data_IF_402065458619
#
_entry.id   IF_402065458619
#
_cell.length_a   1.000
_cell.length_b   1.000
_cell.length_c   1.000
_cell.angle_alpha   90.00
_cell.angle_beta   90.00
_cell.angle_gamma   90.00
#
_symmetry.space_group_name_H-M   'P 1'
#
loop_
_entity.id
_entity.type
_entity.pdbx_description
1 polymer ?
#
# COMPACT_ATOMS: atom_id res chain seq x y z
N UNK A 1 11.83 12.24 -26.12
CA UNK A 1 12.57 11.46 -25.42
C UNK A 1 11.65 10.15 -24.41
N UNK A 2 11.92 9.01 -24.39
CA UNK A 2 11.27 8.16 -24.02
C UNK A 2 11.65 7.35 -22.70
N UNK A 3 10.74 7.90 -21.48
CA UNK A 3 11.87 7.47 -19.95
C UNK A 3 11.91 5.78 -20.63
N UNK A 4 12.98 5.35 -19.76
CA UNK A 4 13.00 3.84 -19.90
C UNK A 4 12.93 3.65 -18.59
N UNK A 5 12.14 2.72 -18.27
CA UNK A 5 11.68 2.22 -16.86
C UNK A 5 12.30 0.34 -16.48
N UNK A 6 12.54 0.02 -15.55
CA UNK A 6 12.96 -1.39 -15.11
C UNK A 6 11.78 -1.83 -14.33
N UNK A 7 10.93 -2.79 -14.43
CA UNK A 7 10.18 -3.80 -13.88
C UNK A 7 10.91 -4.82 -13.19
N UNK A 8 10.79 -5.18 -11.97
CA UNK A 8 11.38 -5.96 -11.52
C UNK A 8 9.82 -6.95 -10.92
N UNK A 9 9.55 -8.59 -11.10
CA UNK A 9 8.89 -8.90 -11.06
C UNK A 9 9.02 -10.47 -9.95
N UNK A 10 9.35 -10.37 -8.56
CA UNK A 10 9.38 -11.46 -7.40
C UNK A 10 8.11 -12.28 -7.48
N UNK A 11 8.65 -13.59 -7.04
CA UNK A 11 10.11 -14.09 -6.51
C UNK A 11 10.19 -15.26 -8.06
N UNK A 12 9.81 -14.76 -9.81
CA UNK A 12 9.96 -15.68 -10.30
C UNK A 12 11.59 -15.13 -10.67
N UNK A 13 12.15 -14.18 -10.18
CA UNK A 13 13.46 -13.59 -10.41
C UNK A 13 14.69 -14.52 -9.80
N UNK A 14 15.97 -14.95 -9.71
CA UNK A 14 16.71 -15.69 -9.16
C UNK A 14 17.60 -14.15 -8.68
N UNK A 15 18.44 -14.44 -7.91
CA UNK A 15 19.08 -13.60 -7.14
C UNK A 15 20.12 -13.27 -8.17
N UNK A 16 21.05 -13.67 -8.87
CA UNK A 16 22.02 -13.38 -9.92
C UNK A 16 21.04 -12.37 -10.85
N UNK A 17 20.01 -12.91 -11.15
CA UNK A 17 19.24 -12.14 -12.48
C UNK A 17 18.81 -11.18 -11.90
N UNK A 18 19.04 -10.63 -10.62
CA UNK A 18 18.07 -9.55 -10.30
C UNK A 18 19.27 -8.53 -9.61
N UNK A 19 20.48 -8.99 -9.79
CA UNK A 19 21.64 -7.77 -9.27
C UNK A 19 21.90 -7.79 -10.75
N UNK A 20 21.87 -8.67 -11.83
CA UNK A 20 21.98 -8.09 -13.00
C UNK A 20 21.05 -6.99 -13.55
N UNK A 21 19.85 -7.29 -13.26
CA UNK A 21 19.00 -5.93 -13.27
C UNK A 21 19.17 -4.75 -12.78
N UNK A 22 19.48 -4.69 -11.74
CA UNK A 22 19.70 -3.68 -10.79
C UNK A 22 21.32 -2.91 -11.18
N UNK A 23 22.15 -3.38 -11.98
CA UNK A 23 23.10 -2.99 -12.53
C UNK A 23 23.11 -2.34 -13.67
N UNK A 24 21.89 -3.11 -14.62
CA UNK A 24 22.03 -2.10 -15.83
C UNK A 24 20.51 -1.87 -16.22
N UNK A 25 19.96 -1.98 -15.13
CA UNK A 25 19.15 -0.51 -15.00
C UNK A 25 19.37 0.95 -14.78
N UNK A 26 20.98 1.10 -14.53
CA UNK A 26 21.94 2.47 -13.98
C UNK A 26 21.11 3.13 -12.69
N UNK A 27 20.44 4.25 -13.13
CA UNK A 27 19.57 5.10 -12.41
C UNK A 27 18.55 5.37 -12.87
N UNK A 28 17.88 4.73 -13.68
CA UNK A 28 16.64 4.11 -13.55
C UNK A 28 15.35 4.28 -12.48
N UNK A 29 14.45 4.27 -12.70
CA UNK A 29 13.48 4.63 -11.86
C UNK A 29 13.10 2.47 -12.27
N UNK A 30 12.72 2.31 -10.61
CA UNK A 30 12.32 0.84 -10.39
C UNK A 30 11.10 1.03 -10.27
N UNK A 31 10.41 -0.25 -10.58
CA UNK A 31 8.56 -0.74 -10.60
C UNK A 31 9.10 -2.18 -9.44
N UNK A 32 8.96 -2.46 -8.39
CA UNK A 32 9.12 -3.65 -8.00
C UNK A 32 7.84 -4.32 -7.42
N UNK A 33 7.14 -5.52 -8.05
CA UNK A 33 5.98 -6.10 -8.10
C UNK A 33 6.46 -7.51 -7.73
N UNK A 34 5.64 -7.71 -6.23
CA UNK A 34 5.70 -9.18 -5.96
C UNK A 34 4.44 -9.85 -6.74
N UNK A 35 4.74 -11.22 -6.45
CA UNK A 35 3.45 -12.24 -7.08
C UNK A 35 2.23 -12.54 -5.87
N UNK A 36 1.33 -12.35 -6.68
CA UNK A 36 -0.11 -12.31 -5.60
C UNK A 36 -0.02 -13.45 -4.55
N UNK A 37 0.60 -14.52 -5.15
CA UNK A 37 0.56 -15.63 -4.47
C UNK A 37 1.99 -16.27 -3.80
N UNK A 38 2.95 -15.65 -4.20
CA UNK A 38 4.55 -16.15 -3.28
C UNK A 38 4.93 -14.84 -2.61
N UNK A 39 5.37 -14.58 -1.30
CA UNK A 39 5.50 -13.94 -0.45
C UNK A 39 6.80 -13.41 -1.31
N UNK A 40 7.26 -12.23 -1.33
CA UNK A 40 8.78 -11.37 -2.12
C UNK A 40 9.40 -11.58 -0.68
N UNK A 41 10.44 -12.41 -0.89
CA UNK A 41 11.33 -13.43 -0.03
C UNK A 41 11.90 -12.34 0.58
N UNK A 42 11.71 -11.76 1.97
CA UNK A 42 13.00 -10.96 2.55
C UNK A 42 13.64 -10.76 2.35
N UNK A 43 14.57 -11.86 1.67
CA UNK A 43 15.91 -11.37 1.35
C UNK A 43 16.50 -10.66 -0.24
N UNK A 44 15.30 -10.87 -0.80
CA UNK A 44 15.24 -10.27 -2.18
C UNK A 44 14.78 -8.52 -1.78
N UNK A 45 14.14 -8.22 -1.10
CA UNK A 45 13.91 -7.04 -0.55
C UNK A 45 14.81 -6.45 -0.11
N UNK A 46 15.28 -6.91 1.01
CA UNK A 46 16.73 -6.44 1.62
C UNK A 46 18.02 -6.19 0.38
N UNK A 47 18.21 -7.14 -0.88
CA UNK A 47 19.23 -6.84 -1.43
C UNK A 47 18.81 -5.92 -2.79
N UNK A 48 17.40 -5.25 -2.47
CA UNK A 48 17.04 -4.42 -2.88
C UNK A 48 17.02 -2.68 -2.23
N UNK A 49 16.84 -3.23 -0.80
CA UNK A 49 16.87 -1.82 -0.47
C UNK A 49 17.78 -1.24 -0.66
N UNK A 50 19.13 -1.52 -0.73
CA UNK A 50 20.10 0.15 -1.27
C UNK A 50 20.03 0.57 -2.56
N UNK A 51 18.76 0.11 -3.57
CA UNK A 51 17.87 1.26 -4.30
C UNK A 51 16.62 1.88 -4.26
N UNK A 52 16.57 1.68 -3.44
CA UNK A 52 15.34 2.26 -2.55
C UNK A 52 14.65 3.66 -3.11
N UNK A 53 16.06 4.36 -3.39
CA UNK A 53 16.22 5.82 -3.66
C UNK A 53 15.58 6.03 -5.30
N UNK A 54 15.42 5.01 -5.49
CA UNK A 54 14.87 4.89 -6.95
C UNK A 54 13.58 4.53 -7.45
N UNK A 55 12.80 3.46 -6.28
CA UNK A 55 11.51 3.16 -6.21
C UNK A 55 10.32 4.21 -6.48
N UNK A 56 10.06 3.72 -7.06
CA UNK A 56 8.49 4.67 -8.13
C UNK A 56 7.57 3.75 -7.90
N UNK A 57 7.45 2.31 -7.92
CA UNK A 57 6.16 2.11 -7.73
C UNK A 57 6.31 0.24 -6.74
N UNK A 58 5.79 0.15 -5.65
CA UNK A 58 6.35 -0.70 -5.18
C UNK A 58 4.84 -1.87 -4.41
N UNK A 59 4.91 -3.26 -4.94
CA UNK A 59 3.70 -3.92 -4.69
C UNK A 59 4.42 -4.82 -4.35
N UNK A 60 4.17 -5.22 -2.55
CA UNK A 60 4.67 -6.31 -1.91
C UNK A 60 3.57 -7.21 -0.71
N UNK A 61 3.67 -8.25 -1.16
CA UNK A 61 3.22 -9.30 -0.09
C UNK A 61 3.55 -9.52 0.94
N UNK A 62 3.39 -9.58 2.32
CA UNK A 62 3.93 -9.02 3.75
C UNK A 62 3.28 -10.40 4.61
N UNK A 63 3.72 -11.32 4.59
CA UNK A 63 3.36 -13.06 4.99
C UNK A 63 4.00 -12.95 6.85
N UNK A 64 5.18 -12.62 6.89
CA UNK A 64 6.01 -12.50 8.19
C UNK A 64 6.48 -11.31 8.80
N UNK A 65 5.71 -10.46 8.33
CA UNK A 65 5.45 -8.62 8.47
C UNK A 65 6.51 -8.30 7.86
N UNK A 66 6.49 -6.96 7.96
CA UNK A 66 7.31 -5.62 7.42
C UNK A 66 9.17 -5.48 7.45
N UNK A 67 9.60 -6.69 7.94
CA UNK A 67 11.02 -7.09 8.26
C UNK A 67 11.49 -6.66 7.19
N UNK A 68 12.73 -5.59 7.05
CA UNK A 68 13.77 -5.08 6.10
C UNK A 68 13.06 -3.71 5.87
N UNK A 69 11.47 -3.25 5.63
CA UNK A 69 11.50 -2.44 5.38
C UNK A 69 11.61 -1.10 6.25
N UNK A 70 12.37 -1.27 7.28
CA UNK A 70 13.03 -0.23 8.06
C UNK A 70 14.47 0.34 7.46
N UNK A 71 14.95 -0.30 6.93
CA UNK A 71 16.13 -0.08 5.98
C UNK A 71 16.08 0.70 4.85
N UNK A 72 14.58 1.03 4.49
CA UNK A 72 14.52 2.12 3.32
C UNK A 72 14.07 3.55 4.06
N UNK A 73 14.27 3.64 5.00
CA UNK A 73 13.06 4.60 5.92
C UNK A 73 13.92 5.83 5.04
N UNK A 74 13.20 7.30 4.98
CA UNK A 74 13.80 8.26 4.47
C UNK A 74 14.45 8.03 3.06
N UNK A 75 14.47 6.72 2.52
CA UNK A 75 15.31 6.46 1.25
C UNK A 75 14.33 6.34 0.12
N UNK A 76 13.10 6.99 -0.20
CA UNK A 76 12.24 6.29 -1.52
C UNK A 76 11.66 8.45 -1.40
N UNK A 77 12.35 9.11 -2.03
CA UNK A 77 12.15 10.26 -2.52
C UNK A 77 11.27 9.86 -3.85
N UNK A 78 11.66 8.99 -4.88
CA UNK A 78 10.36 8.86 -6.32
C UNK A 78 9.17 7.53 -5.75
N UNK A 79 8.74 7.45 -4.87
CA UNK A 79 7.63 6.39 -4.31
C UNK A 79 6.38 6.90 -4.68
N UNK A 80 5.73 6.56 -5.85
CA UNK A 80 4.52 7.00 -5.91
C UNK A 80 2.93 6.33 -6.03
N UNK A 81 3.68 5.19 -6.04
CA UNK A 81 2.51 4.16 -5.58
C UNK A 81 2.96 2.65 -4.33
N UNK A 82 2.36 2.38 -4.10
CA UNK A 82 2.16 1.83 -3.08
C UNK A 82 1.53 0.55 -2.45
N UNK A 83 1.15 -0.73 -3.11
CA UNK A 83 0.57 -1.63 -2.96
C UNK A 83 1.00 -2.83 -1.82
N UNK A 84 0.50 -2.95 -0.23
CA UNK A 84 0.57 -3.65 0.64
C UNK A 84 -0.33 -4.66 0.96
N UNK A 85 0.07 -5.78 0.89
CA UNK A 85 -1.19 -6.93 0.91
C UNK A 85 -0.42 -7.97 2.00
N UNK A 86 -1.29 -8.16 2.90
CA UNK A 86 -1.03 -9.45 4.10
C UNK A 86 -2.10 -10.32 4.56
N UNK A 87 -1.50 -11.68 3.97
CA UNK A 87 -3.00 -12.55 4.45
C UNK A 87 -3.21 -12.88 5.56
N UNK A 88 -2.20 -12.11 6.67
CA UNK A 88 -2.04 -13.00 8.27
C UNK A 88 -2.14 -11.27 8.82
N UNK A 89 -3.32 -11.57 10.30
CA UNK A 89 -3.41 -10.38 10.84
C UNK A 89 -2.08 -10.56 12.12
N UNK A 90 -0.78 -10.81 11.98
CA UNK A 90 0.47 -10.59 13.33
C UNK A 90 1.24 -9.56 12.36
N UNK A 91 1.26 -8.43 11.80
CA UNK A 91 2.19 -7.52 11.34
C UNK A 91 2.40 -6.79 12.74
N UNK A 92 3.67 -7.23 13.11
CA UNK A 92 4.31 -6.00 14.18
C UNK A 92 5.04 -5.37 14.16
N UNK A 93 5.42 -4.61 13.09
CA UNK A 93 6.59 -3.60 12.77
C UNK A 93 5.74 -2.44 12.14
N UNK A 94 6.19 -1.44 12.13
CA UNK A 94 6.15 -0.15 12.52
C UNK A 94 6.74 -0.27 10.89
N UNK A 95 5.83 0.57 9.84
CA UNK A 95 6.12 0.94 8.20
C UNK A 95 6.50 2.11 8.21
N UNK A 96 7.13 3.14 7.78
CA UNK A 96 7.26 4.45 8.20
C UNK A 96 7.84 5.08 6.43
N UNK A 97 6.11 4.94 5.84
CA UNK A 97 6.42 5.82 4.77
C UNK A 97 5.87 7.37 4.28
N UNK A 98 6.28 7.26 6.15
CA UNK A 98 5.48 9.85 6.13
C UNK A 98 6.54 10.67 5.41
N UNK A 99 7.57 10.10 5.38
CA UNK A 99 8.54 10.61 4.32
C UNK A 99 8.93 10.33 2.85
N UNK A 100 8.01 9.80 2.34
CA UNK A 100 7.67 9.61 1.01
C UNK A 100 6.96 10.78 0.05
N UNK A 101 7.60 11.82 -0.35
CA UNK A 101 7.24 13.26 -0.96
C UNK A 101 6.00 13.24 -2.43
N UNK A 102 6.72 12.27 -3.27
CA UNK A 102 5.94 11.30 -4.24
C UNK A 102 4.82 10.78 -3.93
N UNK A 103 4.57 10.04 -2.66
CA UNK A 103 3.72 9.33 -2.76
C UNK A 103 1.84 9.64 -2.72
N UNK A 104 1.28 9.18 -3.66
CA UNK A 104 -0.57 9.97 -3.85
C UNK A 104 -0.73 8.76 -3.63
N UNK A 105 -0.54 7.27 -4.42
CA UNK A 105 -1.39 6.10 -4.37
C UNK A 105 -1.27 5.09 -3.48
N UNK A 106 -2.03 4.99 -2.80
CA UNK A 106 -2.36 3.84 -1.61
C UNK A 106 -2.76 3.09 -1.68
N UNK A 107 -2.39 1.34 -1.69
CA UNK A 107 -3.39 0.42 -1.47
C UNK A 107 -2.93 -0.75 -0.25
N UNK A 108 -3.47 -1.20 0.77
CA UNK A 108 -2.85 -1.72 2.13
C UNK A 108 -4.82 -2.57 2.39
N UNK A 109 -3.96 -3.66 2.30
CA UNK A 109 -4.91 -4.22 3.57
C UNK A 109 -5.07 -3.84 5.12
N UNK A 110 -6.56 -3.28 5.32
CA UNK A 110 -6.89 -2.89 6.37
C UNK A 110 -6.97 -3.58 7.79
N UNK A 111 -6.43 -4.66 7.79
CA UNK A 111 -5.81 -5.82 8.44
C UNK A 111 -4.23 -5.47 9.39
N UNK A 112 -3.78 -4.51 8.15
CA UNK A 112 -2.31 -3.83 8.52
C UNK A 112 -2.32 -2.87 9.48
N UNK A 113 -3.76 -2.61 9.21
CA UNK A 113 -4.41 -0.89 9.76
C UNK A 113 -4.84 -1.12 11.11
N UNK A 114 -5.80 -1.80 11.95
CA UNK A 114 -6.56 -2.33 12.32
C UNK A 114 -5.89 -2.69 14.35
N UNK A 115 -5.19 -2.92 14.24
CA UNK A 115 -4.79 -3.62 15.51
C UNK A 115 -4.03 -3.11 16.05
N UNK A 116 -3.83 -1.66 16.37
CA UNK A 116 -3.40 -0.81 17.68
C UNK A 116 -2.59 0.51 16.74
N UNK A 117 -3.62 0.85 16.01
CA UNK A 117 -2.98 2.98 15.84
C UNK A 117 -1.88 3.41 14.86
N UNK A 118 -2.64 3.18 13.52
CA UNK A 118 -1.45 3.57 12.50
C UNK A 118 -0.18 3.62 12.52
N UNK A 119 0.28 1.51 12.83
CA UNK A 119 1.85 1.54 13.02
C UNK A 119 2.20 1.68 11.27
N UNK A 120 1.71 1.93 10.11
CA UNK A 120 2.32 2.31 9.09
C UNK A 120 1.57 3.81 9.16
N UNK A 121 2.93 4.71 9.07
CA UNK A 121 3.15 5.94 8.80
C UNK A 121 2.98 6.42 7.40
N UNK A 122 2.04 6.72 6.69
CA UNK A 122 1.59 7.32 5.52
C UNK A 122 1.71 8.60 5.47
N UNK A 123 2.23 9.45 4.44
CA UNK A 123 1.92 11.24 4.18
C UNK A 123 0.22 10.82 3.62
N UNK A 124 -0.36 10.66 4.31
CA UNK A 124 -1.91 10.76 4.32
C UNK A 124 -2.54 12.36 3.87
N UNK A 125 -2.14 13.55 3.93
CA UNK A 125 -2.54 14.72 3.59
C UNK A 125 -2.36 14.54 2.11
N UNK A 126 -1.17 14.11 1.73
CA UNK A 126 -1.33 14.33 -0.26
C UNK A 126 -1.61 13.15 -0.70
N UNK A 127 -2.10 12.15 -0.17
CA UNK A 127 -2.83 10.76 -1.22
C UNK A 127 -4.04 11.61 -1.82
N UNK A 128 -3.80 11.11 -2.95
CA UNK A 128 -5.15 11.11 -3.50
C UNK A 128 -5.72 10.05 -4.10
N UNK A 129 -5.37 9.04 -4.28
CA UNK A 129 -5.63 7.66 -4.19
C UNK A 129 -6.02 6.84 -2.99
N UNK A 130 -6.63 5.62 -2.55
CA UNK A 130 -6.67 5.27 -1.57
C UNK A 130 -7.40 3.83 -1.48
N UNK A 131 -6.74 2.76 -1.56
CA UNK A 131 -7.53 1.67 -1.23
C UNK A 131 -7.04 0.59 -0.07
N UNK A 132 -8.56 0.63 0.56
CA UNK A 132 -8.67 -0.45 1.52
C UNK A 132 -8.77 -1.43 1.23
N UNK A 133 -8.54 -2.65 1.55
CA UNK A 133 -9.76 -4.33 0.75
C UNK A 133 -10.63 -4.54 2.34
N UNK A 134 -10.42 -4.17 3.41
CA UNK A 134 -10.97 -4.49 4.58
C UNK A 134 -11.12 -3.21 6.22
N UNK A 135 -11.92 -2.53 5.69
CA UNK A 135 -12.20 -1.57 6.72
C UNK A 135 -13.37 -1.48 7.66
N UNK A 136 -13.64 -1.33 8.90
CA UNK A 136 -14.44 -0.99 9.65
C UNK A 136 -15.48 -0.02 9.15
N UNK A 137 -16.81 0.36 9.55
CA UNK A 137 -16.78 1.53 9.04
C UNK A 137 -16.96 2.91 10.01
N UNK A 138 -16.28 2.66 11.08
CA UNK A 138 -16.16 3.50 11.85
C UNK A 138 -15.15 4.59 11.90
N UNK A 139 -14.11 3.73 11.11
CA UNK A 139 -12.90 4.26 10.78
C UNK A 139 -12.77 5.36 9.25
N UNK A 140 -13.75 4.88 8.50
CA UNK A 140 -14.21 5.66 7.56
C UNK A 140 -14.07 7.13 7.28
N UNK A 141 -14.68 8.02 8.06
CA UNK A 141 -14.48 8.85 8.75
C UNK A 141 -13.15 9.81 8.88
N UNK A 142 -12.30 8.43 9.37
CA UNK A 142 -10.66 9.43 10.13
C UNK A 142 -10.15 9.08 8.28
N UNK A 143 -10.01 8.56 7.93
CA UNK A 143 -8.99 8.35 6.36
C UNK A 143 -9.40 9.43 5.30
N UNK A 144 -11.13 9.77 5.61
CA UNK A 144 -11.40 10.95 4.94
C UNK A 144 -11.08 12.02 5.59
N UNK A 145 -10.84 12.43 7.02
CA UNK A 145 -10.42 13.37 7.61
C UNK A 145 -8.77 13.70 7.50
N UNK A 146 -7.85 12.56 7.44
CA UNK A 146 -6.35 12.47 7.32
C UNK A 146 -6.45 12.64 5.47
N UNK A 147 -6.74 12.41 4.65
CA UNK A 147 -6.55 12.52 3.05
C UNK A 147 -7.12 13.90 2.24
N UNK A 148 -7.72 14.83 2.79
CA UNK A 148 -8.02 15.70 2.39
C UNK A 148 -7.98 16.18 0.82
N UNK A 149 -7.24 15.88 0.11
CA UNK A 149 -6.78 15.71 -1.29
C UNK A 149 -7.35 14.87 -2.06
N UNK A 150 -7.65 13.69 -1.34
CA UNK A 150 -8.60 12.76 -1.77
C UNK A 150 -9.83 12.57 -2.97
N UNK A 151 -8.74 11.96 -4.03
CA UNK A 151 -9.70 12.16 -5.57
C UNK A 151 -10.56 10.60 -5.36
N UNK A 152 -10.01 9.65 -4.95
CA UNK A 152 -10.29 8.35 -5.30
C UNK A 152 -10.11 7.65 -4.08
N UNK A 153 -11.52 6.91 -3.55
CA UNK A 153 -11.22 5.82 -2.37
C UNK A 153 -12.67 4.78 -2.53
N UNK A 154 -11.46 3.70 -2.55
CA UNK A 154 -12.20 2.55 -2.32
C UNK A 154 -11.95 1.56 -1.53
N UNK A 155 -12.73 1.37 -0.66
CA UNK A 155 -13.25 0.41 0.88
C UNK A 155 -14.01 -0.78 0.74
N UNK A 156 -13.21 -1.97 0.87
CA UNK A 156 -14.13 -3.57 1.27
C UNK A 156 -14.22 -2.79 2.87
N UNK A 157 -16.11 -2.85 2.84
CA UNK A 157 -16.29 -2.41 4.55
C UNK A 157 -16.98 -3.78 4.97
N UNK A 158 -16.05 -3.87 6.45
CA UNK A 158 -16.66 -5.16 7.12
C UNK A 158 -17.68 -4.74 7.81
N UNK A 159 -18.77 -5.34 7.97
CA UNK A 159 -19.96 -4.91 9.03
C UNK A 159 -20.58 -3.40 7.59
N UNK A 160 -21.31 -3.91 6.67
CA UNK A 160 -22.12 -3.10 6.67
C UNK A 160 -23.24 -2.17 7.58
N UNK A 161 -23.08 -0.93 6.75
CA UNK A 161 -23.64 0.18 8.47
C UNK A 161 -25.04 0.13 7.86
N UNK A 162 -25.70 -0.49 9.07
CA UNK A 162 -27.93 -0.88 8.93
C UNK A 162 -28.23 0.58 8.17
N UNK A 163 -27.95 1.66 7.70
CA UNK A 163 -28.02 2.51 7.21
C UNK A 163 -26.66 3.30 6.45
N UNK A 164 -27.28 3.13 4.66
CA UNK A 164 -26.52 3.96 3.60
C UNK A 164 -26.05 4.85 3.89
N UNK A 165 -27.03 5.77 4.79
CA UNK A 165 -27.21 7.19 4.49
C UNK A 165 -25.95 8.01 5.12
N UNK A 166 -25.45 7.32 6.17
CA UNK A 166 -24.42 8.11 7.04
C UNK A 166 -23.17 8.03 6.06
N UNK A 167 -22.71 7.77 5.16
CA UNK A 167 -21.55 7.60 4.13
C UNK A 167 -21.40 8.18 2.91
N UNK A 168 -22.75 8.12 2.08
CA UNK A 168 -23.42 9.60 1.54
C UNK A 168 -23.20 11.33 2.40
N UNK A 169 -23.42 11.55 3.49
CA UNK A 169 -23.45 12.68 4.00
C UNK A 169 -22.09 12.99 4.16
N UNK A 170 -21.20 11.99 4.44
CA UNK A 170 -19.74 12.04 4.69
C UNK A 170 -18.94 12.46 3.19
N UNK A 171 -19.38 11.44 2.39
CA UNK A 171 -18.73 11.82 0.97
C UNK A 171 -19.13 13.43 0.64
N UNK A 172 -20.48 13.89 0.56
CA UNK A 172 -20.65 15.45 0.69
C UNK A 172 -19.85 16.13 1.37
N UNK A 173 -19.27 15.98 2.39
CA UNK A 173 -19.05 16.23 2.75
C UNK A 173 -17.15 17.00 2.49
N UNK A 174 -16.23 15.73 1.71
CA UNK A 174 -15.24 15.74 1.23
C UNK A 174 -15.31 16.13 -0.51
N UNK A 175 -14.69 17.59 -0.10
CA UNK A 175 -14.84 18.22 -1.21
C UNK A 175 -13.86 18.13 -2.28
N UNK A 176 -13.02 17.47 -2.31
CA UNK A 176 -11.91 16.59 -3.22
C UNK A 176 -12.42 15.04 -3.88
N UNK A 177 -13.15 14.54 -3.07
CA UNK A 177 -13.64 13.27 -3.52
C UNK A 177 -14.48 12.91 -5.15
N UNK A 178 -14.04 12.59 -5.63
CA UNK A 178 -14.38 12.47 -7.21
C UNK A 178 -15.21 10.98 -7.57
N UNK A 179 -14.70 9.78 -6.83
CA UNK A 179 -15.27 9.00 -6.63
C UNK A 179 -14.82 7.73 -5.54
N UNK A 180 -15.91 7.39 -4.98
CA UNK A 180 -15.79 6.61 -3.97
C UNK A 180 -16.10 4.99 -4.16
N UNK A 181 -15.99 3.93 -3.92
CA UNK A 181 -16.56 2.72 -4.15
C UNK A 181 -16.16 2.00 -3.03
N UNK A 182 -17.40 1.28 -2.49
CA UNK A 182 -17.47 0.36 -1.26
C UNK A 182 -17.57 -0.62 -1.66
N UNK A 183 -17.08 -1.88 -1.45
CA UNK A 183 -17.43 -3.40 -1.79
C UNK A 183 -18.15 -3.65 -0.41
N UNK A 184 -18.96 -4.47 -0.16
CA UNK A 184 -19.49 -5.01 1.13
C UNK A 184 -18.76 -6.44 0.88
N UNK A 185 -18.11 -7.00 1.71
CA UNK A 185 -17.50 -8.30 2.12
C UNK A 185 -18.48 -8.95 2.85
N UNK A 186 -19.59 -10.09 1.62
CA UNK A 186 -19.96 -10.68 2.15
C UNK A 186 -19.22 -11.66 2.97
N UNK A 187 -19.35 -11.83 4.25
CA UNK A 187 -18.76 -13.11 5.26
C UNK A 187 -19.84 -14.23 5.10
N UNK A 188 -19.23 -15.39 4.20
CA UNK A 188 -19.76 -16.48 4.26
C UNK A 188 -19.23 -17.36 5.73
N UNK A 189 -20.56 -16.77 6.27
CA UNK A 189 -20.85 -17.47 7.67
C UNK A 189 -21.03 -19.20 8.04
N UNK A 190 -20.17 -19.69 6.53
CA UNK A 190 -20.84 -21.07 6.38
C UNK A 190 -19.40 -22.07 7.43
N UNK A 191 -18.47 -21.39 8.19
CA UNK A 191 -18.03 -22.22 9.14
C UNK A 191 -17.64 -22.17 10.45
N UNK A 192 -18.83 -22.45 11.12
CA UNK A 192 -18.34 -22.48 12.63
C UNK A 192 -18.60 -24.00 12.94
#
# INVERSE_FOLDING_TARGET
MSQFWATIRLPSISAAKLDFYVLHSNSAPLTIIGDDHNDIDSRALERLAPTSHRWRNLSVHVDDGLEGLDTIYQRIPLLEFLDLYSMYDNATSTVIFQDAPSLHRVSVDANILTRSSFDVMLPWHQLTFLTLDSLFVSLFSQFLRLCPQLLYFKAGIKYAPREPWGTVGMMKAHTSLHKLVLVSSSYNESSL
#
